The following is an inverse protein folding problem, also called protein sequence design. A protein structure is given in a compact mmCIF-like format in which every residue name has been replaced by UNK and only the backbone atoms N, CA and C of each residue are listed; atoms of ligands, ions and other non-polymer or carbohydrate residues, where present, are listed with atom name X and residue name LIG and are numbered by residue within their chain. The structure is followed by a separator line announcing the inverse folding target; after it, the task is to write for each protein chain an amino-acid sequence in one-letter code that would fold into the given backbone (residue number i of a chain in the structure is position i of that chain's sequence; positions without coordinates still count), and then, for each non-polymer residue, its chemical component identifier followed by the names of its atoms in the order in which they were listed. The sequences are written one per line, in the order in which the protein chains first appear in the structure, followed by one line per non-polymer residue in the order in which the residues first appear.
data_IF_795629004183
#
_entry.id   IF_795629004183
#
_cell.length_a   1.000
_cell.length_b   1.000
_cell.length_c   1.000
_cell.angle_alpha   90.00
_cell.angle_beta   90.00
_cell.angle_gamma   90.00
#
_symmetry.space_group_name_H-M   'P 1'
#
loop_
_entity.id
_entity.type
_entity.pdbx_description
1 polymer ?
#
# COMPACT_ATOMS: atom_id res chain seq x y z
N UNK A 1 -2.44 31.92 6.25
CA UNK A 1 -2.10 31.60 5.37
C UNK A 1 -1.08 30.02 5.30
N UNK A 2 -0.67 30.09 5.70
CA UNK A 2 0.34 28.51 5.56
C UNK A 2 -0.44 27.57 5.53
N UNK A 3 -1.89 27.13 6.36
CA UNK A 3 -2.98 26.41 5.93
C UNK A 3 -3.02 26.02 4.49
N UNK A 4 -3.54 27.10 3.72
CA UNK A 4 -3.43 27.11 2.10
C UNK A 4 -2.81 25.80 1.96
N UNK A 5 -1.29 26.36 2.19
CA UNK A 5 -0.46 26.16 1.47
C UNK A 5 -0.25 24.59 1.99
N UNK A 6 -0.46 23.84 3.07
CA UNK A 6 0.00 22.99 3.23
C UNK A 6 -0.92 21.93 2.79
N UNK A 7 -2.46 22.54 2.30
CA UNK A 7 -3.27 21.49 1.35
C UNK A 7 -3.26 21.40 0.23
N UNK A 8 -2.35 22.30 -0.71
CA UNK A 8 -2.35 22.12 -1.67
C UNK A 8 -2.68 20.56 -2.58
N UNK A 9 -2.24 19.88 -1.58
CA UNK A 9 -2.20 18.53 -3.25
C UNK A 9 -3.50 17.93 -2.52
N UNK A 10 -3.56 17.72 -3.68
CA UNK A 10 -5.13 16.32 -3.53
C UNK A 10 -4.94 15.41 -3.82
N UNK A 11 -5.50 14.34 -3.50
CA UNK A 11 -5.09 13.17 -3.22
C UNK A 11 -6.10 12.06 -3.92
N UNK A 12 -6.08 11.17 -4.84
CA UNK A 12 -6.33 10.56 -5.56
C UNK A 12 -6.31 9.03 -5.09
N UNK A 13 -6.79 7.96 -4.83
CA UNK A 13 -6.46 6.51 -5.06
C UNK A 13 -7.12 5.93 -5.88
N UNK A 14 -6.42 4.62 -6.90
CA UNK A 14 -7.01 4.14 -7.64
C UNK A 14 -6.58 2.88 -8.12
N UNK A 15 -7.03 2.23 -8.57
CA UNK A 15 -6.30 1.11 -9.49
C UNK A 15 -5.00 1.67 -9.96
N UNK A 16 -4.40 0.63 -10.55
CA UNK A 16 -3.04 0.72 -11.72
C UNK A 16 -2.84 -0.34 -12.28
N UNK A 17 -2.52 -0.25 -13.68
CA UNK A 17 -2.57 -1.24 -14.40
C UNK A 17 -0.97 -2.00 -14.38
N UNK A 18 -0.90 -3.09 -14.38
CA UNK A 18 0.39 -3.86 -14.29
C UNK A 18 1.21 -3.71 -15.48
N UNK A 19 2.61 -3.08 -15.63
CA UNK A 19 3.62 -3.61 -16.62
C UNK A 19 3.54 -1.68 -17.37
N UNK A 20 2.53 -1.14 -16.75
CA UNK A 20 2.46 0.08 -17.39
C UNK A 20 3.42 1.34 -16.27
N UNK A 21 3.23 2.28 -16.95
CA UNK A 21 4.34 4.04 -16.58
C UNK A 21 3.47 3.84 -14.39
N UNK A 22 2.42 3.60 -14.37
CA UNK A 22 2.53 3.92 -12.89
C UNK A 22 2.77 2.56 -11.94
N UNK A 23 3.05 1.21 -12.61
CA UNK A 23 3.74 0.09 -12.35
C UNK A 23 5.16 0.86 -12.12
N UNK A 24 5.53 0.81 -13.02
CA UNK A 24 6.59 1.81 -12.58
C UNK A 24 7.09 2.23 -11.66
N UNK A 25 6.16 3.78 -11.45
CA UNK A 25 6.42 4.42 -10.33
C UNK A 25 6.13 3.45 -8.99
N UNK A 26 5.46 2.77 -9.22
CA UNK A 26 5.37 1.99 -7.71
C UNK A 26 6.51 1.29 -7.16
N UNK A 27 7.37 0.40 -8.22
CA UNK A 27 8.29 -0.50 -8.16
C UNK A 27 9.44 0.78 -7.17
N UNK A 28 9.02 1.67 -7.60
CA UNK A 28 10.69 2.49 -7.80
C UNK A 28 10.05 3.42 -6.30
N UNK A 29 8.37 3.37 -6.33
CA UNK A 29 8.64 3.99 -4.75
C UNK A 29 8.85 2.74 -3.81
N UNK A 30 8.57 1.64 -3.54
CA UNK A 30 8.96 0.15 -3.43
C UNK A 30 10.16 0.13 -2.76
N UNK A 31 10.73 0.33 -3.79
CA UNK A 31 12.29 0.44 -3.72
C UNK A 31 12.72 1.32 -2.27
N UNK A 32 12.29 2.60 -2.41
CA UNK A 32 12.89 3.75 -1.70
C UNK A 32 12.19 3.67 -0.27
N UNK A 33 10.56 2.85 -0.12
CA UNK A 33 10.27 2.76 1.00
C UNK A 33 10.67 1.21 1.90
N UNK A 34 10.75 0.58 1.26
CA UNK A 34 10.60 -1.07 1.96
C UNK A 34 12.12 -1.48 1.26
N UNK A 35 12.67 -1.71 1.20
CA UNK A 35 14.29 -1.85 0.64
C UNK A 35 15.24 -1.12 0.70
N UNK A 36 15.58 0.03 0.31
CA UNK A 36 17.11 0.67 0.75
C UNK A 36 16.90 1.27 2.10
N UNK A 37 15.97 1.35 2.74
CA UNK A 37 16.48 1.64 4.14
C UNK A 37 17.07 0.15 4.61
N UNK A 38 16.78 -0.98 4.38
CA UNK A 38 17.29 -2.07 4.95
C UNK A 38 18.55 -2.54 3.99
N UNK A 39 18.97 -1.48 2.71
CA UNK A 39 20.17 -1.84 2.70
C UNK A 39 19.70 -2.91 1.47
N UNK A 40 18.67 -3.27 1.13
CA UNK A 40 18.32 -4.21 0.01
C UNK A 40 17.65 -3.56 -1.51
N UNK A 41 17.79 -3.89 -2.05
CA UNK A 41 17.06 -3.38 -3.44
C UNK A 41 15.91 -4.25 -4.19
N UNK A 42 15.37 -3.24 -4.56
CA UNK A 42 14.08 -4.03 -5.31
C UNK A 42 13.99 -4.70 -6.48
N UNK A 43 15.48 -4.92 -7.06
CA UNK A 43 16.15 -5.81 -8.69
C UNK A 43 15.79 -7.01 -8.07
N UNK A 44 16.34 -7.31 -6.77
CA UNK A 44 16.51 -8.71 -5.71
C UNK A 44 15.78 -9.37 -5.31
N UNK A 45 14.05 -8.76 -5.80
CA UNK A 45 12.74 -9.46 -4.81
C UNK A 45 12.34 -10.19 -6.64
N UNK A 46 11.54 -11.43 -5.85
CA UNK A 46 10.96 -11.56 -6.88
C UNK A 46 9.56 -11.48 -7.08
N UNK A 47 8.93 -10.51 -8.49
CA UNK A 47 7.93 -9.94 -8.95
C UNK A 47 7.15 -10.52 -9.65
N UNK A 48 7.29 -12.24 -9.79
CA UNK A 48 6.64 -12.98 -10.72
C UNK A 48 5.07 -13.32 -10.34
N UNK A 49 4.81 -12.51 -9.17
CA UNK A 49 3.84 -12.58 -8.73
C UNK A 49 2.82 -11.28 -8.36
N UNK A 50 3.14 -10.16 -9.57
CA UNK A 50 2.95 -8.86 -9.58
C UNK A 50 2.05 -8.92 -10.69
N UNK A 51 1.76 -9.87 -11.40
CA UNK A 51 0.99 -9.90 -12.80
C UNK A 51 0.13 -10.04 -12.50
N UNK A 52 -0.08 -11.22 -11.96
CA UNK A 52 -1.97 -11.49 -11.20
C UNK A 52 -2.46 -10.71 -10.14
N UNK A 53 -1.64 -9.83 -9.76
CA UNK A 53 -2.16 -8.92 -8.59
C UNK A 53 -2.81 -7.63 -8.70
N UNK A 54 -3.56 -7.01 -7.90
CA UNK A 54 -4.44 -5.63 -7.98
C UNK A 54 -3.56 -4.91 -7.67
N UNK A 55 -3.19 -4.15 -8.51
CA UNK A 55 -2.44 -3.01 -7.77
C UNK A 55 -2.93 -1.53 -7.64
N UNK A 56 -2.68 -1.25 -6.95
CA UNK A 56 -2.99 0.15 -6.44
C UNK A 56 -2.29 1.63 -5.43
N UNK A 57 -2.60 2.34 -6.77
CA UNK A 57 -1.83 3.97 -5.67
C UNK A 57 -2.90 4.72 -5.64
N UNK A 58 -1.61 6.01 -4.70
CA UNK A 58 -2.26 6.90 -4.30
C UNK A 58 -1.40 8.19 -5.30
N UNK A 59 -2.17 9.33 -5.21
CA UNK A 59 -1.38 10.11 -6.42
C UNK A 59 -1.64 11.22 -5.96
N UNK A 60 -0.83 12.14 -5.67
CA UNK A 60 -0.86 13.53 -5.04
C UNK A 60 -0.61 14.53 -6.59
N UNK A 61 -1.88 15.40 -6.55
CA UNK A 61 -1.31 16.56 -7.25
C UNK A 61 -1.61 17.42 -6.73
N UNK A 62 -0.52 18.65 -7.59
CA UNK A 62 0.02 19.57 -6.79
C UNK A 62 -1.34 20.95 -7.54
N UNK A 63 -1.34 21.60 -6.43
CA UNK A 63 -2.72 22.90 -6.91
C UNK A 63 -2.32 23.85 -7.62
N UNK A 64 -0.62 23.46 -7.57
CA UNK A 64 -0.17 24.78 -8.62
C UNK A 64 -0.13 24.72 -10.24
N UNK A 65 -0.21 25.19 -10.75
CA UNK A 65 0.19 25.29 -12.60
C UNK A 65 -0.69 23.96 -13.28
N UNK A 66 0.67 22.82 -13.56
CA UNK A 66 -0.07 22.33 -14.37
C UNK A 66 -0.73 20.99 -13.22
N UNK A 67 -2.48 20.87 -14.29
CA UNK A 67 -3.48 20.27 -13.74
C UNK A 67 -3.18 18.68 -13.77
N UNK A 68 -2.14 18.32 -14.80
CA UNK A 68 -1.71 16.74 -15.26
C UNK A 68 -0.74 16.42 -14.56
N UNK A 69 0.25 17.39 -13.05
CA UNK A 69 1.35 16.78 -12.54
C UNK A 69 0.74 16.23 -11.65
N UNK A 70 0.72 14.71 -11.80
CA UNK A 70 0.34 13.75 -10.32
C UNK A 70 1.74 13.07 -10.33
N UNK A 71 1.86 12.22 -8.99
CA UNK A 71 3.31 11.83 -8.55
C UNK A 71 2.33 10.76 -7.53
N UNK A 72 2.64 9.24 -7.94
CA UNK A 72 2.74 8.76 -7.19
C UNK A 72 3.24 8.47 -5.98
N UNK A 73 2.31 8.34 -4.65
CA UNK A 73 3.40 8.71 -3.55
C UNK A 73 2.42 7.40 -2.09
N UNK A 74 2.00 6.54 -2.73
CA UNK A 74 1.69 5.26 -1.76
C UNK A 74 1.25 4.58 -2.92
N UNK A 75 1.31 3.35 -2.72
CA UNK A 75 1.41 1.94 -3.22
C UNK A 75 0.80 0.94 -2.62
N UNK A 76 0.27 -0.20 -2.81
CA UNK A 76 -0.04 -1.21 -3.03
C UNK A 76 -0.93 -2.44 -3.52
N UNK A 77 -0.52 -3.81 -3.35
CA UNK A 77 -0.92 -4.57 -3.81
C UNK A 77 -1.55 -5.56 -3.16
N UNK A 78 -2.64 -6.45 -4.36
CA UNK A 78 -3.52 -7.70 -3.52
C UNK A 78 -3.53 -8.50 -4.10
N UNK A 79 -2.85 -9.94 -3.57
CA UNK A 79 -2.62 -10.99 -4.14
C UNK A 79 -3.46 -12.17 -3.92
N UNK A 80 -4.37 -12.85 -4.95
CA UNK A 80 -5.56 -13.78 -4.26
C UNK A 80 -4.43 -14.74 -4.02
N UNK A 81 -5.18 -15.39 -2.50
CA UNK A 81 -4.68 -16.45 -2.04
C UNK A 81 -5.50 -17.80 -2.37
N UNK A 82 -6.65 -17.49 -2.39
CA UNK A 82 -8.01 -18.33 -2.53
C UNK A 82 -8.91 -17.38 -3.38
N UNK A 83 -10.12 -18.51 -3.24
CA UNK A 83 -11.40 -17.28 -3.98
C UNK A 83 -12.17 -16.67 -2.70
N UNK A 84 -11.73 -16.51 -1.60
CA UNK A 84 -12.12 -16.00 -0.82
C UNK A 84 -11.55 -14.85 0.08
N UNK A 85 -10.12 -14.89 -0.21
CA UNK A 85 -9.05 -14.08 1.10
C UNK A 85 -7.76 -13.79 -0.39
N UNK A 86 -8.14 -12.10 0.07
CA UNK A 86 -6.45 -11.69 -0.77
C UNK A 86 -5.91 -11.29 0.37
N UNK A 87 -4.68 -11.41 0.13
CA UNK A 87 -3.28 -10.83 0.83
C UNK A 87 -2.89 -9.50 0.10
N UNK A 88 -2.67 -8.05 1.21
CA UNK A 88 -2.04 -7.50 1.04
C UNK A 88 -0.90 -6.94 1.09
N UNK A 89 0.11 -6.80 0.48
CA UNK A 89 1.50 -6.85 0.10
C UNK A 89 2.33 -5.47 -0.55
N UNK A 90 3.41 -5.31 0.42
CA UNK A 90 3.71 -4.13 -0.25
C UNK A 90 3.62 -3.19 -0.41
N UNK A 91 2.82 -2.84 1.05
CA UNK A 91 2.16 -1.21 1.21
C UNK A 91 3.57 -0.14 1.58
N UNK A 92 3.44 0.51 0.42
CA UNK A 92 4.83 1.35 1.13
C UNK A 92 3.75 3.09 0.73
N UNK A 93 4.40 3.96 1.70
CA UNK A 93 4.21 5.44 1.58
C UNK A 93 5.20 6.63 1.94
N UNK A 94 5.28 7.20 0.39
CA UNK A 94 6.29 8.31 0.44
C UNK A 94 6.60 9.01 1.77
N UNK A 95 7.55 9.07 2.28
CA UNK A 95 8.09 9.21 3.95
C UNK A 95 7.54 11.16 4.30
N UNK A 96 7.61 12.08 3.09
CA UNK A 96 6.61 12.58 3.38
C UNK A 96 5.03 13.20 3.42
N UNK A 97 4.65 12.02 3.11
CA UNK A 97 3.02 11.44 3.33
C UNK A 97 3.01 11.15 4.57
N UNK A 98 3.78 10.58 5.15
CA UNK A 98 2.99 9.70 6.41
C UNK A 98 2.45 10.40 7.21
N UNK A 99 1.89 9.88 8.33
CA UNK A 99 0.78 10.51 8.82
C UNK A 99 -0.16 11.90 8.17
N UNK A 100 -0.34 11.58 7.07
CA UNK A 100 -1.54 12.43 6.57
C UNK A 100 -2.78 11.74 6.31
N UNK A 101 -2.83 9.83 6.25
CA UNK A 101 -4.05 9.54 6.28
C UNK A 101 -3.61 8.80 4.58
N UNK A 102 -2.75 8.77 4.18
CA UNK A 102 -2.57 8.47 2.85
C UNK A 102 -2.81 6.61 2.59
N UNK A 103 -2.06 6.39 3.43
CA UNK A 103 -2.20 4.63 4.06
C UNK A 103 -3.04 4.24 4.44
N UNK A 104 -3.77 4.81 5.55
CA UNK A 104 -5.62 4.81 5.56
C UNK A 104 -6.29 4.75 4.13
N UNK A 105 -6.38 6.05 3.56
CA UNK A 105 -7.62 6.08 2.23
C UNK A 105 -7.18 4.92 1.26
N UNK A 106 -5.54 4.43 1.00
CA UNK A 106 -5.55 3.45 0.12
C UNK A 106 -5.76 1.84 0.72
N UNK A 107 -5.79 1.63 1.71
CA UNK A 107 -6.02 0.82 2.47
C UNK A 107 -7.68 0.25 2.45
N UNK A 108 -8.49 1.53 2.99
CA UNK A 108 -9.71 1.89 2.60
C UNK A 108 -10.13 1.12 1.28
N UNK A 109 -9.17 1.65 0.10
CA UNK A 109 -10.00 2.04 -1.76
C UNK A 109 -10.14 -0.11 -1.59
N UNK A 110 -8.88 -0.51 -1.03
CA UNK A 110 -8.23 -1.94 -1.08
C UNK A 110 -9.60 -2.92 -0.83
N UNK A 111 -10.21 -2.19 0.44
CA UNK A 111 -11.08 -2.91 1.08
C UNK A 111 -12.79 -3.20 0.25
N UNK A 112 -12.93 -1.98 0.00
CA UNK A 112 -14.14 -1.37 -0.82
C UNK A 112 -13.91 -2.44 -2.33
N UNK A 113 -12.69 -2.32 -2.94
CA UNK A 113 -12.77 -2.89 -3.98
C UNK A 113 -12.47 -4.64 -3.45
N UNK A 114 -12.08 -5.18 -3.17
CA UNK A 114 -12.05 -6.65 -2.64
C UNK A 114 -13.58 -7.02 -2.53
N UNK A 115 -14.31 -6.44 -1.78
CA UNK A 115 -16.00 -6.89 -1.28
C UNK A 115 -16.18 -6.72 -2.61
N UNK A 116 -15.79 -5.55 -3.42
CA UNK A 116 -16.40 -5.49 -4.89
C UNK A 116 -16.45 -6.75 -5.80
N UNK A 117 -15.51 -7.31 -5.76
CA UNK A 117 -14.90 -8.50 -6.38
C UNK A 117 -15.34 -9.41 -5.68
N UNK A 118 -15.69 -9.78 -4.67
CA UNK A 118 -16.23 -11.12 -3.57
C UNK A 118 -15.43 -11.37 -2.89
N UNK A 119 -14.31 -10.99 -2.38
CA UNK A 119 -13.62 -11.62 -1.50
C UNK A 119 -13.91 -11.17 0.31
N UNK A 120 -13.85 -11.80 0.70
CA UNK A 120 -14.52 -11.63 2.17
C UNK A 120 -13.26 -11.63 3.15
N UNK A 121 -12.26 -11.91 2.53
CA UNK A 121 -11.24 -11.22 4.05
C UNK A 121 -10.02 -10.94 3.46
N UNK A 122 -9.05 -9.99 3.99
CA UNK A 122 -8.08 -9.55 3.67
C UNK A 122 -7.12 -10.03 4.65
N UNK A 123 -5.71 -10.41 4.27
CA UNK A 123 -4.65 -10.92 5.30
C UNK A 123 -3.51 -10.02 5.09
N UNK A 124 -2.85 -9.85 5.74
CA UNK A 124 -0.98 -9.44 5.65
C UNK A 124 -0.40 -9.79 7.00
N UNK A 125 0.62 -9.39 6.31
CA UNK A 125 2.12 -9.44 7.21
C UNK A 125 2.73 -8.23 7.50
N UNK A 126 2.20 -7.78 8.93
CA UNK A 126 2.34 -6.34 9.24
C UNK A 126 4.20 -6.32 10.08
N UNK A 127 4.75 -5.50 9.50
CA UNK A 127 5.86 -5.15 10.64
C UNK A 127 5.55 -4.58 11.87
N UNK A 128 6.32 -5.29 12.79
CA UNK A 128 6.09 -5.04 14.07
C UNK A 128 5.63 -3.81 14.43
N UNK A 129 6.21 -2.38 13.68
CA UNK A 129 5.77 -0.89 13.82
C UNK A 129 4.85 -0.24 13.42
N UNK A 130 4.21 -1.37 12.31
CA UNK A 130 3.24 -0.68 11.82
C UNK A 130 1.80 -1.29 12.35
N UNK A 131 2.51 -2.47 13.32
CA UNK A 131 0.81 -3.00 13.57
C UNK A 131 -0.21 -1.75 14.19
N UNK A 132 0.41 -1.14 15.21
CA UNK A 132 -0.64 0.03 15.77
C UNK A 132 -1.38 0.28 14.55
N UNK A 133 -1.06 0.69 13.29
CA UNK A 133 -1.33 1.53 12.14
C UNK A 133 -2.71 0.25 11.63
N UNK A 134 -2.39 -0.59 11.50
CA UNK A 134 -3.53 -1.93 11.23
C UNK A 134 -4.44 -1.77 12.26
N UNK A 135 -4.30 -1.83 13.36
CA UNK A 135 -5.19 -2.00 14.80
C UNK A 135 -6.12 -1.21 14.49
N UNK A 136 -5.48 -0.23 13.95
CA UNK A 136 -6.28 1.21 14.06
C UNK A 136 -7.70 1.43 12.83
N UNK A 137 -7.33 0.60 11.95
CA UNK A 137 -8.12 0.42 10.88
C UNK A 137 -8.91 -1.33 10.81
N UNK A 138 -8.87 -1.68 12.03
CA UNK A 138 -9.35 -2.68 12.50
C UNK A 138 -9.17 -4.22 12.02
N UNK A 139 -7.64 -4.28 11.48
CA UNK A 139 -7.43 -5.16 11.51
C UNK A 139 -6.73 -6.61 13.02
N UNK A 140 -6.90 -7.72 12.99
CA UNK A 140 -6.63 -8.28 14.20
C UNK A 140 -5.03 -9.15 14.17
N UNK A 141 -4.63 -9.09 15.39
CA UNK A 141 -3.63 -10.14 14.82
C UNK A 141 -3.29 -11.34 15.14
N UNK A 142 -2.72 -12.57 14.26
CA UNK A 142 -3.37 -14.28 14.66
C UNK A 142 -2.24 -14.36 14.74
N UNK A 143 -1.61 -15.70 15.23
CA UNK A 143 -0.55 -16.37 15.94
C UNK A 143 0.78 -15.86 16.44
N UNK A 144 1.52 -16.27 15.96
CA UNK A 144 2.99 -15.66 16.98
C UNK A 144 3.32 -14.40 16.08
N UNK A 145 4.27 -13.86 16.30
CA UNK A 145 5.33 -13.23 15.99
C UNK A 145 6.51 -14.15 15.52
N UNK A 146 6.79 -13.44 13.75
CA UNK A 146 7.62 -14.47 12.90
C UNK A 146 8.60 -13.58 12.31
N UNK A 147 9.77 -13.48 11.65
CA UNK A 147 10.26 -13.13 10.83
C UNK A 147 10.27 -13.31 9.67
N UNK A 148 10.38 -11.71 8.83
CA UNK A 148 10.41 -11.60 7.26
C UNK A 148 11.65 -11.19 6.82
N UNK A 149 12.15 -11.55 5.99
CA UNK A 149 13.41 -10.11 6.01
C UNK A 149 14.15 -9.65 6.55
N UNK A 150 14.76 -10.20 7.94
CA UNK A 150 15.39 -10.41 9.13
C UNK A 150 14.31 -9.43 10.06
N UNK A 151 13.32 -8.85 9.72
CA UNK A 151 12.47 -7.88 10.67
C UNK A 151 11.14 -8.96 10.92
N UNK A 152 11.03 -8.43 12.85
CA UNK A 152 10.05 -8.73 13.23
C UNK A 152 8.44 -8.35 12.65
N UNK A 153 7.27 -9.46 12.43
CA UNK A 153 6.51 -9.54 11.42
C UNK A 153 5.03 -10.19 12.47
N UNK A 154 4.18 -9.78 12.04
CA UNK A 154 2.60 -10.46 12.82
C UNK A 154 1.83 -10.49 11.40
N UNK A 155 0.87 -11.72 11.52
CA UNK A 155 0.07 -11.87 10.80
C UNK A 155 -1.22 -11.18 10.89
N UNK A 156 -1.95 -10.09 10.00
CA UNK A 156 -3.24 -9.79 10.25
C UNK A 156 -3.81 -10.08 9.70
N UNK A 157 -5.42 -10.00 9.96
CA UNK A 157 -6.56 -10.04 9.28
C UNK A 157 -7.73 -9.18 9.33
N UNK A 158 -8.45 -9.16 8.24
CA UNK A 158 -9.49 -8.08 8.44
C UNK A 158 -11.02 -8.64 7.30
N UNK A 159 -11.92 -9.49 8.38
CA UNK A 159 -13.27 -9.68 7.54
C UNK A 159 -13.71 -8.64 7.03
N UNK A 160 -14.48 -8.94 5.64
CA UNK A 160 -14.97 -7.38 5.02
C UNK A 160 -16.50 -8.10 4.71
N UNK A 161 -17.23 -6.90 5.16
CA UNK A 161 -18.34 -6.65 5.28
C UNK A 161 -19.35 -8.07 5.79
#
# INVERSE_FOLDING_TARGET
MTKQQNQAEALSVRQIPFAEAEYEQALKLRDEVLRRPLGMSIADDDLSGDADALHIGAFARSGAGDAHAERLVGTLLLRALDGRTLQMKQVAVEKARRGTGTGRDMVRFAEVRAAELGYGEIVLHARENAVPFYEKLEYIREGERFEEIGIPHYRMRRELG
#
